data_IF_226911668333
#
_entry.id   IF_226911668333
#
_cell.length_a   1.000
_cell.length_b   1.000
_cell.length_c   1.000
_cell.angle_alpha   90.00
_cell.angle_beta   90.00
_cell.angle_gamma   90.00
#
_symmetry.space_group_name_H-M   'P 1'
#
loop_
_entity.id
_entity.type
_entity.pdbx_description
1 polymer ?
#
# COMPACT_ATOMS: atom_id res chain seq x y z
N UNK A 1 22.71 -7.45 -7.02
CA UNK A 1 21.38 -6.77 -7.80
C UNK A 1 20.64 -7.49 -8.80
N UNK A 2 19.50 -8.11 -8.28
CA UNK A 2 19.17 -8.02 -9.29
C UNK A 2 18.18 -7.36 -10.50
N UNK A 3 18.84 -7.32 -11.82
CA UNK A 3 18.32 -6.30 -12.32
C UNK A 3 16.85 -6.17 -12.90
N UNK A 4 16.30 -5.18 -12.87
CA UNK A 4 14.71 -4.76 -12.85
C UNK A 4 14.41 -4.58 -14.50
N UNK A 5 13.26 -5.29 -14.90
CA UNK A 5 13.03 -5.04 -16.38
C UNK A 5 12.45 -3.27 -16.68
N UNK A 6 11.76 -2.69 -15.52
CA UNK A 6 11.70 -1.72 -16.28
C UNK A 6 11.88 -0.64 -14.79
N UNK A 7 12.00 0.83 -14.84
CA UNK A 7 11.93 1.57 -14.26
C UNK A 7 11.44 3.01 -15.01
N UNK A 8 10.55 3.54 -13.82
CA UNK A 8 10.24 4.70 -13.93
C UNK A 8 10.69 5.85 -13.37
N UNK A 9 11.20 6.83 -13.42
CA UNK A 9 11.93 8.29 -13.01
C UNK A 9 10.85 9.57 -12.12
N UNK A 10 10.84 9.62 -11.12
CA UNK A 10 9.87 10.47 -10.91
C UNK A 10 10.72 12.09 -10.34
N UNK A 11 10.28 13.38 -10.38
CA UNK A 11 11.44 14.20 -9.68
C UNK A 11 12.15 14.41 -8.34
N UNK A 12 11.23 13.42 -7.31
CA UNK A 12 11.48 12.81 -6.02
C UNK A 12 11.36 11.80 -5.89
N UNK A 13 12.04 11.01 -4.74
CA UNK A 13 11.27 10.01 -3.85
C UNK A 13 10.19 9.90 -3.21
N UNK A 14 10.00 11.15 -2.92
CA UNK A 14 8.56 11.77 -2.12
C UNK A 14 7.95 11.53 -3.35
N UNK A 15 8.14 11.74 -4.29
CA UNK A 15 6.75 11.81 -6.14
C UNK A 15 6.94 10.07 -6.06
N UNK A 16 7.77 9.29 -6.00
CA UNK A 16 7.69 8.33 -5.97
C UNK A 16 6.92 7.24 -5.73
N UNK A 17 6.94 8.00 -4.04
CA UNK A 17 6.10 6.96 -2.95
C UNK A 17 4.97 6.83 -2.80
N UNK A 18 4.38 8.32 -3.79
CA UNK A 18 3.70 9.15 -2.95
C UNK A 18 2.61 8.72 -4.82
N UNK A 19 3.29 8.64 -6.28
CA UNK A 19 2.90 7.84 -6.87
C UNK A 19 2.14 6.62 -7.01
N UNK A 20 3.54 5.83 -6.72
CA UNK A 20 2.91 4.79 -6.26
C UNK A 20 2.08 4.42 -5.76
N UNK A 21 1.92 4.53 -4.57
CA UNK A 21 0.71 4.43 -3.83
C UNK A 21 -0.40 4.96 -4.27
N UNK A 22 -0.94 5.53 -5.14
CA UNK A 22 -1.99 6.41 -5.32
C UNK A 22 -2.54 5.60 -7.16
N UNK A 23 -1.51 5.20 -7.37
CA UNK A 23 -1.75 3.71 -8.52
C UNK A 23 -2.44 2.94 -7.64
N UNK A 24 -1.77 2.35 -6.86
CA UNK A 24 -1.98 0.89 -6.01
C UNK A 24 -3.22 1.04 -5.82
N UNK A 25 -3.66 2.20 -5.09
CA UNK A 25 -4.95 2.09 -4.40
C UNK A 25 -6.19 2.55 -5.50
N UNK A 26 -5.85 2.72 -6.89
CA UNK A 26 -6.84 2.88 -7.62
C UNK A 26 -6.83 1.66 -8.45
N UNK A 27 -5.77 0.63 -8.42
CA UNK A 27 -6.27 -0.66 -8.91
C UNK A 27 -7.60 -1.40 -8.57
N UNK A 28 -7.97 -1.27 -7.67
CA UNK A 28 -9.01 -1.68 -7.12
C UNK A 28 -10.48 -1.44 -7.55
N UNK A 29 -10.41 0.40 -7.55
CA UNK A 29 -11.52 0.48 -8.41
C UNK A 29 -11.99 0.68 -9.97
N UNK A 30 -10.38 0.95 -10.70
CA UNK A 30 -10.48 0.26 -11.84
C UNK A 30 -11.13 -1.09 -12.29
N UNK A 31 -10.37 -2.07 -11.71
CA UNK A 31 -11.29 -3.64 -11.75
C UNK A 31 -12.57 -3.70 -11.77
N UNK A 32 -13.58 -2.95 -10.83
CA UNK A 32 -14.68 -3.00 -10.26
C UNK A 32 -15.46 -2.61 -11.18
N UNK A 33 -15.09 -2.12 -12.50
CA UNK A 33 -16.32 -1.62 -13.82
C UNK A 33 -17.39 -1.04 -13.18
N UNK A 34 -18.03 -0.15 -12.70
CA UNK A 34 -18.85 0.65 -12.49
C UNK A 34 -20.04 0.30 -11.24
N UNK A 35 -19.10 -0.49 -10.70
CA UNK A 35 -19.55 -0.81 -9.23
C UNK A 35 -18.33 -0.42 -7.83
N UNK A 36 -18.76 0.03 -6.76
CA UNK A 36 -17.74 0.19 -5.76
C UNK A 36 -17.42 -1.52 -5.46
N UNK A 37 -15.76 -1.25 -5.19
CA UNK A 37 -15.45 -2.46 -5.03
C UNK A 37 -15.59 -3.24 -3.64
N UNK A 38 -15.98 -4.64 -3.54
CA UNK A 38 -16.09 -5.28 -1.92
C UNK A 38 -14.79 -4.80 -0.96
N UNK A 39 -15.19 -5.34 -0.07
CA UNK A 39 -14.06 -5.53 1.04
C UNK A 39 -13.38 -6.41 0.67
N UNK A 40 -13.13 -7.53 0.02
CA UNK A 40 -12.09 -8.12 -0.07
C UNK A 40 -11.59 -8.10 -1.55
N UNK A 41 -12.14 -7.55 -2.53
CA UNK A 41 -11.76 -6.56 -3.86
C UNK A 41 -10.67 -5.45 -3.68
N UNK A 42 -10.89 -5.06 -2.31
CA UNK A 42 -9.56 -3.94 -1.92
C UNK A 42 -8.59 -4.50 -1.96
N UNK A 43 -7.56 -3.82 -1.96
CA UNK A 43 -6.42 -3.97 -1.46
C UNK A 43 -5.96 -3.52 0.50
N UNK A 44 -5.22 -4.58 0.28
CA UNK A 44 -4.99 -4.31 2.11
C UNK A 44 -3.24 -3.79 2.34
N UNK A 45 -3.31 -2.55 2.44
CA UNK A 45 -1.91 -2.32 2.73
C UNK A 45 -1.53 -2.39 4.32
N UNK A 46 -0.11 -2.89 4.74
CA UNK A 46 0.48 -2.91 5.79
C UNK A 46 2.08 -2.20 5.63
N UNK A 47 1.98 -1.23 6.31
CA UNK A 47 3.05 -0.09 6.88
C UNK A 47 3.46 -0.39 8.17
N UNK A 48 4.75 -0.63 7.99
CA UNK A 48 5.70 0.21 9.38
C UNK A 48 5.20 0.75 9.71
N UNK A 49 5.42 1.29 11.15
CA UNK A 49 5.00 2.54 11.97
C UNK A 49 6.11 3.39 12.05
N UNK A 50 7.24 3.33 11.41
CA UNK A 50 8.37 3.92 11.49
C UNK A 50 8.79 4.27 9.74
N UNK A 51 7.97 4.19 9.11
CA UNK A 51 8.31 4.23 7.43
C UNK A 51 8.59 5.64 7.14
N UNK A 52 9.54 6.39 6.46
CA UNK A 52 9.64 7.59 5.89
C UNK A 52 8.22 8.67 5.86
N UNK A 53 8.35 9.57 6.46
CA UNK A 53 7.02 10.48 6.17
C UNK A 53 6.23 10.76 5.03
N UNK A 54 7.31 10.29 3.37
CA UNK A 54 6.71 10.59 2.35
C UNK A 54 6.02 9.35 2.15
N UNK A 55 6.02 8.15 2.91
CA UNK A 55 5.26 6.61 2.56
C UNK A 55 3.71 6.60 3.44
N UNK A 56 4.08 7.95 4.71
CA UNK A 56 3.11 7.92 5.51
C UNK A 56 2.16 9.11 4.38
N UNK A 57 2.09 10.04 4.08
CA UNK A 57 1.81 10.91 3.26
C UNK A 57 0.79 10.04 2.24
N UNK A 58 1.50 9.47 1.52
CA UNK A 58 0.99 8.71 0.40
C UNK A 58 -0.24 7.70 1.14
N UNK A 59 0.42 6.85 1.95
CA UNK A 59 -0.82 6.13 2.58
C UNK A 59 -2.16 6.76 3.14
N UNK A 60 -1.80 8.00 3.76
CA UNK A 60 -3.26 9.27 4.00
C UNK A 60 -3.78 9.21 2.81
N UNK A 61 -3.19 9.46 1.88
CA UNK A 61 -3.85 9.61 0.40
C UNK A 61 -4.63 8.99 0.01
N UNK A 62 -4.34 7.49 -0.30
CA UNK A 62 -5.11 6.35 -0.46
C UNK A 62 -6.61 5.99 0.34
N UNK A 63 -5.93 6.58 2.00
CA UNK A 63 -7.10 5.87 2.90
C UNK A 63 -8.38 7.12 2.53
N UNK A 64 -8.01 8.38 2.58
CA UNK A 64 -8.92 9.52 2.03
C UNK A 64 -9.79 9.38 0.73
N UNK A 65 -9.39 8.44 0.00
CA UNK A 65 -10.00 7.88 -1.19
C UNK A 65 -10.87 6.72 -1.09
N UNK A 66 -10.39 6.36 -0.11
CA UNK A 66 -11.14 4.63 0.29
C UNK A 66 -10.52 3.52 -0.34
N UNK A 67 -9.54 4.07 -1.44
CA UNK A 67 -9.44 2.72 -2.22
C UNK A 67 -8.63 1.21 -2.04
N UNK A 68 -7.96 1.88 -1.22
CA UNK A 68 -7.00 0.49 -0.14
C UNK A 68 -7.56 0.46 1.40
N UNK A 69 -7.37 -0.82 2.57
CA UNK A 69 -7.31 -0.67 3.60
C UNK A 69 -5.99 -0.86 4.25
N UNK A 70 -5.57 0.43 4.97
CA UNK A 70 -4.34 0.17 5.82
C UNK A 70 -3.68 0.10 6.99
N UNK A 71 -3.02 -0.73 7.54
CA UNK A 71 -2.63 -1.44 8.66
C UNK A 71 -1.37 -1.24 9.07
N UNK A 72 -1.13 -0.35 10.30
CA UNK A 72 -0.12 -0.09 10.62
C UNK A 72 0.69 -1.75 11.58
N UNK A 73 1.42 -1.82 11.64
CA UNK A 73 2.29 -2.71 12.23
C UNK A 73 3.05 -2.23 13.43
N UNK A 74 3.77 -2.55 14.30
CA UNK A 74 5.09 -1.97 14.97
C UNK A 74 6.22 -2.44 14.42
N UNK A 75 7.21 -1.29 14.25
CA UNK A 75 8.28 -1.12 13.69
C UNK A 75 9.10 -2.33 13.99
N UNK A 76 9.63 -3.37 12.74
CA UNK A 76 10.52 -4.44 12.85
C UNK A 76 9.48 -5.54 13.49
N UNK A 77 8.47 -5.91 13.67
CA UNK A 77 7.41 -6.38 14.44
C UNK A 77 6.92 -7.40 13.54
N UNK A 78 7.70 -8.35 13.15
CA UNK A 78 7.54 -9.87 12.22
C UNK A 78 6.21 -10.36 12.62
N UNK A 79 5.83 -10.76 13.99
CA UNK A 79 4.85 -11.07 14.52
C UNK A 79 3.80 -10.79 14.31
N UNK A 80 3.81 -8.90 14.91
CA UNK A 80 2.57 -8.44 14.00
C UNK A 80 2.32 -8.22 13.34
N UNK A 81 2.87 -7.98 11.93
CA UNK A 81 2.79 -8.01 10.85
C UNK A 81 1.77 -9.41 10.23
N UNK A 82 2.52 -10.55 10.96
CA UNK A 82 2.04 -12.10 10.51
C UNK A 82 0.57 -12.17 11.18
N UNK A 83 0.80 -11.40 12.30
CA UNK A 83 -1.09 -11.42 12.76
C UNK A 83 -1.97 -10.43 12.29
N UNK A 84 -1.69 -9.54 11.45
CA UNK A 84 -2.86 -8.34 10.58
C UNK A 84 -2.17 -9.01 9.20
N UNK A 85 -1.59 -10.02 8.75
CA UNK A 85 -1.94 -10.62 7.68
C UNK A 85 -2.64 -11.67 7.85
N UNK A 86 -2.57 -12.66 8.49
CA UNK A 86 -3.66 -13.69 8.76
C UNK A 86 -5.21 -13.40 9.02
N UNK A 87 -5.06 -12.29 9.22
CA UNK A 87 -6.45 -11.54 10.20
C UNK A 87 -7.08 -11.15 8.96
N UNK A 88 -6.51 -10.45 8.07
CA UNK A 88 -6.70 -9.87 6.49
C UNK A 88 -7.74 -10.21 5.34
N UNK A 89 -8.77 -10.26 5.49
CA UNK A 89 -9.50 -10.82 4.48
C UNK A 89 -9.43 -11.02 2.89
N UNK A 90 -8.80 -9.50 2.94
CA UNK A 90 -8.20 -9.24 1.31
C UNK A 90 -7.62 -10.08 0.56
N UNK A 91 -7.98 -9.52 -0.91
CA UNK A 91 -7.54 -11.00 -1.87
C UNK A 91 -5.98 -10.22 -1.95
N UNK A 92 -5.69 -9.26 -2.22
CA UNK A 92 -4.39 -8.71 -2.79
C UNK A 92 -3.72 -7.81 -1.56
N UNK A 93 -2.61 -8.07 -1.12
CA UNK A 93 -1.64 -7.93 0.66
C UNK A 93 -0.38 -7.37 -0.22
N UNK A 94 -0.11 -6.00 0.11
CA UNK A 94 1.14 -5.47 -0.25
C UNK A 94 1.55 -5.18 1.28
N UNK A 95 2.78 -5.34 1.46
CA UNK A 95 3.48 -5.18 2.77
C UNK A 95 4.77 -3.82 2.00
N UNK A 96 4.45 -2.58 2.63
CA UNK A 96 5.47 -1.93 2.40
C UNK A 96 6.07 -0.53 3.85
N UNK A 97 7.37 -1.36 3.41
CA UNK A 97 9.05 -1.04 3.97
C UNK A 97 9.70 -0.33 3.64
N UNK A 98 10.44 0.51 4.61
CA UNK A 98 11.71 1.00 4.60
C UNK A 98 12.59 0.48 5.76
N UNK A 99 13.72 0.72 5.87
CA UNK A 99 15.15 0.44 6.99
C UNK A 99 15.73 1.43 7.44
#
# INVERSE_FOLDING_TARGET
>A
MTKKEACVITPTGFAANTAFLSALGSIATLTAVGRRPAKHEKIAIFSDALNHASIIDGLRLVERHQEADVFVYRHNDMKHLDQLLSNSPAERKVVYTDS
#
